data_IF_282703442178
#
_entry.id   IF_282703442178
#
_cell.length_a   1.000
_cell.length_b   1.000
_cell.length_c   1.000
_cell.angle_alpha   90.00
_cell.angle_beta   90.00
_cell.angle_gamma   90.00
#
_symmetry.space_group_name_H-M   'P 1'
#
loop_
_entity.id
_entity.type
_entity.pdbx_description
1 polymer ?
#
# COMPACT_ATOMS: atom_id res chain seq x y z
N UNK A 1 -30.56 58.95 34.17
CA UNK A 1 -29.62 58.57 32.99
C UNK A 1 -27.77 57.29 33.52
N UNK A 2 -28.30 56.30 34.12
CA UNK A 2 -27.03 55.94 33.55
C UNK A 2 -27.32 53.98 33.15
N UNK A 3 -26.78 53.66 31.99
CA UNK A 3 -26.97 52.64 31.15
C UNK A 3 -25.86 51.35 31.88
N UNK A 4 -26.17 50.24 31.95
CA UNK A 4 -25.28 49.37 32.21
C UNK A 4 -25.91 48.05 32.21
N UNK A 5 -25.89 47.01 30.41
CA UNK A 5 -25.51 46.36 30.29
C UNK A 5 -25.57 44.69 30.12
N UNK A 6 -26.02 44.11 29.25
CA UNK A 6 -26.64 42.57 29.29
C UNK A 6 -24.98 42.06 29.49
N UNK A 7 -25.28 40.82 30.10
CA UNK A 7 -24.21 39.80 30.37
C UNK A 7 -24.59 38.80 29.43
N UNK A 8 -23.89 38.39 28.03
CA UNK A 8 -24.11 37.71 27.17
C UNK A 8 -23.20 36.88 28.01
N UNK A 9 -23.13 35.21 28.36
CA UNK A 9 -22.25 34.83 28.38
C UNK A 9 -22.03 33.69 27.07
N UNK A 10 -21.03 33.93 26.39
CA UNK A 10 -20.12 33.03 25.59
C UNK A 10 -19.59 32.03 25.96
N UNK A 11 -20.51 30.92 25.91
CA UNK A 11 -19.74 29.40 25.87
C UNK A 11 -18.95 29.44 24.89
N UNK A 12 -17.16 29.62 24.91
CA UNK A 12 -17.05 29.37 24.22
C UNK A 12 -16.70 27.34 24.63
N UNK A 13 -16.99 26.87 23.48
CA UNK A 13 -17.19 25.57 23.12
C UNK A 13 -15.68 25.03 22.37
N UNK A 14 -14.48 24.75 23.38
CA UNK A 14 -13.16 24.66 22.79
C UNK A 14 -13.35 23.43 21.99
N UNK A 15 -14.00 23.30 20.82
CA UNK A 15 -13.45 21.97 19.93
C UNK A 15 -12.09 21.38 20.08
N UNK A 16 -12.47 20.29 20.98
CA UNK A 16 -11.02 19.17 20.73
C UNK A 16 -11.20 18.68 20.03
N UNK A 17 -10.33 19.67 18.58
CA UNK A 17 -9.71 18.66 17.40
C UNK A 17 -9.31 17.58 18.26
N UNK A 18 -9.79 16.05 17.74
CA UNK A 18 -8.98 15.08 18.62
C UNK A 18 -8.19 14.81 17.24
N UNK A 19 -7.02 15.10 16.59
CA UNK A 19 -5.61 14.85 16.22
C UNK A 19 -5.69 13.10 15.93
N UNK A 20 -6.49 12.65 15.15
CA UNK A 20 -6.51 11.24 15.03
C UNK A 20 -5.14 10.99 14.14
N UNK A 21 -4.34 10.49 14.87
CA UNK A 21 -3.29 10.13 14.08
C UNK A 21 -3.34 9.14 13.31
N UNK A 22 -3.19 8.90 12.24
CA UNK A 22 -3.60 7.55 11.50
C UNK A 22 -1.72 6.74 11.54
N UNK A 23 -1.50 6.16 12.07
CA UNK A 23 -0.82 5.03 12.37
C UNK A 23 -0.06 4.08 11.27
N UNK A 24 1.40 4.35 11.22
CA UNK A 24 1.78 2.92 10.12
C UNK A 24 1.77 1.88 10.65
N UNK A 25 1.78 1.26 10.42
CA UNK A 25 1.42 -0.85 11.45
C UNK A 25 3.48 -0.69 11.30
N UNK A 26 4.05 -0.77 12.52
CA UNK A 26 5.53 -0.79 12.78
C UNK A 26 5.11 -1.74 14.23
N UNK A 27 6.95 -2.03 14.18
CA UNK A 27 7.31 -2.79 15.93
C UNK A 27 8.58 -2.12 15.76
N UNK A 28 9.06 -1.23 16.41
CA UNK A 28 10.69 -1.04 16.98
C UNK A 28 11.30 -1.86 17.75
N UNK A 29 12.30 -2.36 17.67
CA UNK A 29 13.60 -2.84 18.56
C UNK A 29 15.10 -2.91 17.57
N UNK A 30 15.33 -2.50 18.69
CA UNK A 30 17.21 -2.67 19.00
C UNK A 30 17.79 -0.85 18.23
N UNK A 31 16.96 0.14 18.13
CA UNK A 31 17.00 0.92 17.02
C UNK A 31 16.23 0.85 15.83
N UNK A 32 15.70 -0.50 15.50
CA UNK A 32 15.34 -0.40 14.20
C UNK A 32 13.96 -0.57 13.89
N UNK A 33 13.50 0.68 13.16
CA UNK A 33 12.26 0.66 12.86
C UNK A 33 11.37 -0.67 11.91
N UNK A 34 10.47 -1.67 12.06
CA UNK A 34 10.45 -2.75 11.00
C UNK A 34 8.66 -1.96 10.81
N UNK A 35 8.30 -2.23 9.53
CA UNK A 35 7.17 -1.76 9.17
C UNK A 35 6.42 -2.59 8.26
N UNK A 36 4.93 -2.95 8.89
CA UNK A 36 3.85 -4.11 8.09
C UNK A 36 3.21 -3.53 7.39
N UNK A 37 2.90 -4.42 5.96
CA UNK A 37 1.96 -3.85 4.76
C UNK A 37 2.35 -3.07 3.57
N UNK A 38 3.36 -2.18 3.74
CA UNK A 38 3.76 -1.39 2.94
C UNK A 38 4.88 -2.06 1.72
N UNK A 39 5.66 -2.99 2.59
CA UNK A 39 6.14 -4.05 1.78
C UNK A 39 6.27 -5.02 1.60
N UNK A 40 4.85 -6.06 2.39
CA UNK A 40 4.79 -6.96 2.56
C UNK A 40 3.26 -7.45 1.94
N UNK A 41 2.59 -6.21 1.27
CA UNK A 41 1.45 -6.93 0.71
C UNK A 41 0.97 -8.01 0.16
N UNK A 42 0.06 -8.84 0.84
CA UNK A 42 -0.48 -9.76 0.30
C UNK A 42 -0.61 -10.72 -1.13
N UNK A 43 -0.26 -9.44 -1.90
CA UNK A 43 -0.67 -9.75 -2.98
C UNK A 43 0.15 -10.25 -4.31
N UNK A 44 1.55 -10.64 -3.89
CA UNK A 44 2.94 -11.46 -4.36
C UNK A 44 3.29 -11.86 -3.68
N UNK A 45 3.34 -12.57 -2.22
CA UNK A 45 3.94 -13.87 -1.21
C UNK A 45 2.56 -14.14 -0.80
N UNK A 46 3.11 -15.34 0.00
CA UNK A 46 2.16 -16.11 0.70
C UNK A 46 2.14 -15.40 2.25
N UNK A 47 0.91 -15.41 2.96
CA UNK A 47 0.66 -15.05 4.18
C UNK A 47 1.76 -15.91 5.33
N UNK A 48 1.88 -15.22 6.04
CA UNK A 48 2.90 -16.04 7.55
C UNK A 48 1.94 -17.10 8.09
N UNK A 49 2.20 -18.21 8.24
CA UNK A 49 1.70 -18.98 9.43
C UNK A 49 2.78 -19.58 10.50
N UNK A 50 1.97 -19.84 11.53
CA UNK A 50 3.02 -20.60 12.93
C UNK A 50 3.89 -21.09 12.27
N UNK A 51 4.02 -22.01 11.44
CA UNK A 51 4.98 -22.75 11.28
C UNK A 51 6.98 -21.79 10.41
N UNK A 52 6.28 -20.42 10.33
CA UNK A 52 6.80 -19.75 10.07
C UNK A 52 8.00 -18.83 11.30
N UNK A 53 7.22 -19.15 12.42
CA UNK A 53 7.66 -18.60 13.59
C UNK A 53 8.88 -18.90 14.10
N UNK A 54 10.08 -18.14 14.25
CA UNK A 54 11.07 -18.93 14.92
C UNK A 54 10.96 -18.22 16.63
N UNK A 55 12.03 -17.61 17.20
CA UNK A 55 12.37 -17.12 18.73
C UNK A 55 11.83 -16.15 18.65
N UNK A 56 11.20 -16.04 20.14
CA UNK A 56 10.62 -14.53 20.32
C UNK A 56 11.50 -13.92 20.78
N UNK A 57 12.07 -12.56 20.30
CA UNK A 57 12.71 -11.48 20.04
C UNK A 57 12.29 -10.82 21.12
N UNK A 58 11.28 -10.28 21.19
CA UNK A 58 11.00 -9.46 22.71
C UNK A 58 9.02 -9.03 23.27
N UNK A 59 8.82 -8.71 23.40
CA UNK A 59 7.41 -8.69 24.31
C UNK A 59 7.32 -7.03 23.81
N UNK A 60 6.26 -6.39 23.38
CA UNK A 60 5.71 -4.86 23.46
C UNK A 60 5.95 -4.86 24.90
N UNK A 61 5.93 -3.72 25.13
CA UNK A 61 6.13 -2.50 25.84
C UNK A 61 4.67 -1.63 26.01
N UNK A 62 4.82 -0.88 24.64
CA UNK A 62 3.70 0.29 24.37
C UNK A 62 3.24 -0.18 22.82
N UNK A 63 1.85 -0.09 22.86
CA UNK A 63 1.24 0.47 21.66
C UNK A 63 0.38 1.78 21.30
N UNK A 64 1.38 2.05 20.91
CA UNK A 64 1.57 3.65 20.57
C UNK A 64 0.19 4.22 20.22
N UNK A 65 -1.05 3.33 19.35
CA UNK A 65 -2.23 3.61 18.60
C UNK A 65 -3.13 3.62 20.14
N UNK A 66 -3.23 2.54 20.48
CA UNK A 66 -4.23 2.91 21.74
C UNK A 66 -3.59 3.62 23.01
N UNK A 67 -2.17 4.27 23.06
CA UNK A 67 -2.15 5.06 24.30
C UNK A 67 -2.34 6.26 23.82
N UNK A 68 -3.27 6.61 22.58
CA UNK A 68 -2.97 8.05 22.12
C UNK A 68 -1.55 8.95 21.87
N UNK A 69 -0.53 8.31 21.32
CA UNK A 69 0.80 8.93 21.81
C UNK A 69 0.03 10.07 20.32
N UNK A 70 0.88 11.26 20.38
CA UNK A 70 0.84 12.77 19.44
C UNK A 70 1.74 12.66 18.21
N UNK A 71 1.96 13.09 17.31
CA UNK A 71 3.13 12.93 16.34
C UNK A 71 3.97 13.15 16.72
N UNK A 72 4.51 14.03 18.27
CA UNK A 72 5.67 14.60 18.77
C UNK A 72 6.22 13.47 19.37
N UNK A 73 5.78 11.89 19.90
CA UNK A 73 6.32 10.71 20.46
C UNK A 73 7.30 10.48 19.72
N UNK A 74 8.46 10.23 20.40
CA UNK A 74 9.72 9.45 20.09
C UNK A 74 9.77 8.10 20.43
N UNK A 75 9.86 7.37 19.26
CA UNK A 75 10.11 5.90 19.59
C UNK A 75 10.97 5.47 20.18
N UNK A 76 10.55 4.54 21.11
CA UNK A 76 11.50 3.37 21.83
C UNK A 76 11.27 2.00 21.76
N UNK A 77 12.47 1.39 21.80
CA UNK A 77 12.38 -0.23 21.91
C UNK A 77 11.73 -0.93 22.41
N UNK A 78 10.43 -1.89 22.27
CA UNK A 78 9.55 -2.42 22.72
C UNK A 78 8.23 -1.86 22.30
N UNK A 79 8.40 -0.03 21.46
CA UNK A 79 7.34 0.09 21.14
C UNK A 79 6.54 -0.28 19.56
N UNK A 80 5.14 -0.54 19.64
CA UNK A 80 4.29 -0.98 18.56
C UNK A 80 3.58 -0.48 18.14
N UNK A 81 2.75 -0.04 16.67
CA UNK A 81 1.62 0.80 16.26
C UNK A 81 0.29 -0.03 17.14
N UNK A 82 0.48 -1.22 16.74
CA UNK A 82 -1.11 -1.90 16.93
C UNK A 82 -1.04 -3.18 17.81
N UNK A 83 0.21 -3.74 17.97
CA UNK A 83 0.28 -5.19 18.53
C UNK A 83 0.61 -4.73 20.36
N UNK A 84 -0.10 -5.31 20.56
CA UNK A 84 -0.98 -5.22 22.05
C UNK A 84 0.44 -5.16 23.06
N UNK A 85 0.52 -4.44 24.31
CA UNK A 85 1.09 -4.88 25.46
C UNK A 85 1.42 -5.87 26.09
N UNK A 86 2.48 -6.63 26.20
CA UNK A 86 2.71 -7.73 26.37
C UNK A 86 2.60 -8.80 25.48
N UNK A 87 2.05 -8.34 24.01
CA UNK A 87 2.45 -9.61 23.06
C UNK A 87 3.77 -9.81 22.76
N UNK A 88 3.68 -11.09 22.21
CA UNK A 88 5.25 -11.29 21.92
C UNK A 88 5.51 -11.00 20.14
N UNK A 89 7.02 -10.76 19.69
CA UNK A 89 6.87 -10.71 18.55
C UNK A 89 8.44 -11.44 18.20
N UNK A 90 7.78 -12.17 17.35
CA UNK A 90 9.17 -13.07 16.94
C UNK A 90 9.89 -12.76 15.66
N UNK A 91 11.38 -14.09 15.60
CA UNK A 91 12.01 -13.96 14.73
C UNK A 91 11.19 -14.58 13.32
N UNK A 92 11.31 -14.52 12.26
CA UNK A 92 10.87 -15.26 11.59
C UNK A 92 12.34 -16.57 10.99
N UNK A 93 11.66 -17.73 10.79
CA UNK A 93 12.86 -19.20 10.11
C UNK A 93 13.08 -18.53 8.57
N UNK A 94 15.15 -18.82 9.28
CA UNK A 94 15.77 -18.78 7.99
C UNK A 94 16.27 -17.22 7.88
N UNK A 95 15.45 -16.32 8.60
CA UNK A 95 16.17 -15.20 8.35
C UNK A 95 16.79 -14.10 9.64
N UNK A 96 17.49 -13.81 9.05
CA UNK A 96 17.84 -12.87 10.19
C UNK A 96 17.16 -11.49 11.41
N UNK A 97 16.57 -11.64 12.85
CA UNK A 97 16.08 -10.73 13.07
C UNK A 97 16.01 -9.16 12.73
N UNK A 98 17.70 -8.70 12.27
CA UNK A 98 17.59 -7.43 11.49
C UNK A 98 16.92 -6.77 10.35
N UNK A 99 16.47 -7.99 9.51
CA UNK A 99 15.86 -7.98 8.02
C UNK A 99 14.59 -8.23 8.77
N UNK A 100 13.46 -8.91 9.24
CA UNK A 100 12.51 -9.08 9.65
C UNK A 100 11.97 -10.41 10.73
N UNK A 101 10.79 -9.58 11.06
CA UNK A 101 9.76 -10.19 12.39
C UNK A 101 8.21 -10.35 11.96
N UNK A 102 7.86 -10.97 13.19
CA UNK A 102 6.44 -11.06 12.77
C UNK A 102 5.53 -11.27 14.16
N UNK A 103 4.61 -10.52 14.12
CA UNK A 103 4.02 -10.93 15.11
C UNK A 103 2.14 -10.98 15.22
N UNK A 104 1.20 -10.60 16.02
CA UNK A 104 0.04 -11.22 16.03
C UNK A 104 -0.65 -9.91 16.70
N UNK A 105 -1.45 -9.42 15.74
CA UNK A 105 -2.91 -8.31 15.93
C UNK A 105 -3.44 -8.51 15.48
N UNK A 106 -4.65 -8.09 15.81
CA UNK A 106 -6.42 -7.96 14.47
C UNK A 106 -6.87 -9.55 13.91
N UNK A 107 -6.31 -10.41 15.22
CA UNK A 107 -6.52 -12.03 14.28
C UNK A 107 -5.49 -12.17 13.35
N UNK A 108 -4.65 -11.69 13.17
CA UNK A 108 -3.82 -12.18 11.66
C UNK A 108 -2.15 -12.43 12.49
N UNK A 109 -0.94 -13.35 12.05
CA UNK A 109 0.01 -12.86 11.69
C UNK A 109 0.49 -12.20 10.72
N UNK A 110 1.38 -11.01 11.19
CA UNK A 110 1.81 -9.74 10.03
C UNK A 110 3.19 -9.70 10.29
N UNK A 111 3.88 -9.93 8.89
CA UNK A 111 4.89 -9.81 8.86
C UNK A 111 5.61 -8.24 8.80
N UNK A 112 6.84 -7.67 9.71
CA UNK A 112 7.35 -6.51 9.53
C UNK A 112 8.80 -6.56 9.06
N UNK A 113 9.02 -5.92 8.40
CA UNK A 113 10.42 -6.11 7.31
C UNK A 113 11.33 -4.59 7.69
N UNK A 114 12.12 -4.93 7.88
CA UNK A 114 13.02 -3.28 8.00
C UNK A 114 13.16 -2.55 7.21
N UNK A 115 12.23 -1.48 8.13
CA UNK A 115 12.39 0.02 7.18
C UNK A 115 13.43 1.05 7.51
N UNK A 116 13.79 1.15 8.96
CA UNK A 116 14.76 2.19 9.10
C UNK A 116 15.63 1.73 10.04
N UNK A 117 17.22 1.86 9.90
CA UNK A 117 17.95 1.09 10.82
C UNK A 117 19.16 2.06 10.55
N UNK A 118 19.29 2.98 11.99
CA UNK A 118 20.06 3.75 11.58
C UNK A 118 21.72 3.28 11.75
N UNK A 119 22.03 2.07 11.93
CA UNK A 119 23.41 1.92 11.95
C UNK A 119 23.49 0.97 10.20
N UNK A 120 22.32 0.86 9.15
CA UNK A 120 22.72 0.79 8.12
C UNK A 120 23.52 1.23 7.31
N UNK A 121 24.58 0.64 6.64
CA UNK A 121 25.93 1.13 6.18
C UNK A 121 25.18 0.71 4.28
N UNK A 122 24.88 -0.75 4.05
CA UNK A 122 25.25 -1.39 3.16
C UNK A 122 23.06 -2.07 2.87
N UNK A 123 22.60 -2.52 1.57
CA UNK A 123 21.78 -2.97 1.26
C UNK A 123 21.76 -4.35 2.38
N UNK A 124 22.81 -5.07 2.41
CA UNK A 124 23.02 -5.91 3.75
C UNK A 124 22.43 -5.74 4.58
N UNK A 125 22.49 -4.84 5.77
CA UNK A 125 22.29 -4.39 7.01
C UNK A 125 20.53 -3.77 6.77
N UNK A 126 19.79 -4.15 5.94
CA UNK A 126 18.78 -4.16 5.69
C UNK A 126 17.72 -5.39 5.13
N UNK A 127 18.70 -5.93 4.27
CA UNK A 127 18.05 -7.57 3.94
C UNK A 127 18.70 -8.59 4.02
N UNK A 128 18.15 -9.47 4.36
CA UNK A 128 18.69 -11.02 4.23
C UNK A 128 18.24 -11.72 3.37
N UNK A 129 18.43 -11.65 2.10
CA UNK A 129 17.70 -12.35 0.79
C UNK A 129 19.09 -12.86 -0.28
N UNK A 130 20.37 -12.95 0.25
CA UNK A 130 21.38 -13.56 -0.76
C UNK A 130 21.23 -15.28 -0.54
N UNK A 131 21.10 -15.52 -1.83
CA UNK A 131 20.50 -17.17 -1.84
C UNK A 131 19.35 -17.37 -1.89
N UNK A 132 18.15 -16.67 -1.10
CA UNK A 132 17.03 -16.91 -1.11
C UNK A 132 15.65 -16.61 -1.96
N UNK A 133 16.31 -15.13 -3.67
CA UNK A 133 15.46 -14.87 -4.06
C UNK A 133 15.24 -16.06 -5.13
N UNK A 134 14.40 -16.36 -5.79
CA UNK A 134 13.73 -17.30 -6.86
C UNK A 134 13.13 -16.30 -7.89
N UNK A 135 12.80 -15.33 -7.93
CA UNK A 135 12.17 -14.25 -8.64
C UNK A 135 12.40 -12.83 -8.72
N UNK A 136 13.00 -11.53 -9.38
CA UNK A 136 12.34 -10.75 -9.40
C UNK A 136 11.57 -10.13 -10.30
N UNK A 137 10.79 -9.37 -9.67
CA UNK A 137 9.72 -9.20 -10.33
C UNK A 137 9.16 -6.92 -10.68
N UNK A 138 9.41 -6.74 -11.54
CA UNK A 138 8.80 -5.27 -11.49
C UNK A 138 7.51 -5.18 -11.28
N UNK A 139 6.49 -4.84 -10.75
CA UNK A 139 5.41 -3.97 -9.91
C UNK A 139 4.87 -2.79 -10.53
N UNK A 140 3.87 -2.66 -10.97
CA UNK A 140 3.04 -1.23 -11.04
C UNK A 140 3.15 -0.76 -9.99
N UNK A 141 3.45 0.57 -9.89
CA UNK A 141 3.50 1.81 -8.74
C UNK A 141 1.87 2.13 -8.98
N UNK A 142 1.35 2.14 -9.60
CA UNK A 142 -0.02 2.64 -9.74
C UNK A 142 -1.02 2.24 -9.14
N UNK A 143 -1.24 0.65 -9.13
CA UNK A 143 -1.67 -0.20 -8.34
C UNK A 143 -1.35 -1.08 -7.35
N UNK A 144 0.13 -1.42 -7.47
CA UNK A 144 0.81 -1.98 -6.47
C UNK A 144 0.82 -3.97 -7.05
N UNK A 145 -0.18 -3.67 -7.54
CA UNK A 145 -0.18 -5.35 -7.76
C UNK A 145 0.18 -5.81 -9.69
N UNK A 146 -0.15 -5.26 -10.47
CA UNK A 146 0.27 -5.81 -11.66
C UNK A 146 1.58 -5.69 -12.38
N UNK A 147 1.81 -7.18 -12.39
CA UNK A 147 3.16 -7.39 -13.04
C UNK A 147 3.54 -6.93 -14.06
N UNK A 148 4.22 -6.14 -14.17
CA UNK A 148 5.12 -5.41 -15.49
C UNK A 148 5.99 -6.22 -15.91
N UNK A 149 6.89 -7.05 -15.54
CA UNK A 149 7.68 -8.21 -15.78
C UNK A 149 8.32 -8.82 -15.08
N UNK A 150 8.84 -9.85 -15.50
CA UNK A 150 9.89 -10.40 -14.43
C UNK A 150 11.24 -11.18 -14.68
N UNK A 151 12.41 -11.20 -13.72
CA UNK A 151 13.53 -12.15 -13.98
C UNK A 151 13.66 -13.57 -13.55
N UNK A 152 13.61 -14.75 -14.34
CA UNK A 152 13.30 -15.85 -13.50
C UNK A 152 15.10 -16.65 -13.52
N UNK A 153 15.85 -15.72 -14.52
CA UNK A 153 16.99 -16.39 -14.57
C UNK A 153 18.14 -16.35 -13.35
N UNK A 154 18.27 -17.76 -12.75
CA UNK A 154 18.72 -17.84 -11.53
C UNK A 154 20.38 -16.66 -11.64
N UNK A 155 21.30 -17.03 -12.71
CA UNK A 155 22.48 -16.48 -12.85
C UNK A 155 22.03 -15.06 -12.15
N UNK A 156 21.28 -14.15 -13.39
CA UNK A 156 20.78 -13.23 -13.20
C UNK A 156 20.38 -12.43 -11.71
N UNK A 157 19.28 -13.31 -11.40
CA UNK A 157 19.00 -12.94 -10.57
C UNK A 157 20.14 -12.50 -9.03
N UNK A 158 20.99 -13.75 -9.12
CA UNK A 158 22.00 -14.11 -8.27
C UNK A 158 22.86 -12.72 -8.10
N UNK A 159 23.21 -12.22 -9.37
CA UNK A 159 24.53 -11.08 -9.72
C UNK A 159 23.25 -9.58 -9.12
N UNK A 160 22.22 -9.97 -9.59
CA UNK A 160 21.29 -8.38 -9.15
C UNK A 160 21.25 -8.19 -7.73
N UNK A 161 21.07 -9.43 -7.04
CA UNK A 161 20.87 -9.14 -5.53
C UNK A 161 22.03 -8.92 -4.72
N UNK A 162 23.40 -9.57 -5.43
CA UNK A 162 24.40 -9.11 -4.93
C UNK A 162 24.71 -7.93 -5.07
N UNK A 163 24.60 -7.16 -6.45
CA UNK A 163 24.41 -5.49 -6.31
C UNK A 163 24.00 -4.85 -5.48
N UNK A 164 22.38 -5.20 -5.20
CA UNK A 164 21.24 -4.79 -4.16
C UNK A 164 21.96 -4.71 -2.81
N UNK A 165 22.64 -5.59 -2.19
CA UNK A 165 22.89 -6.11 -0.79
C UNK A 165 24.46 -5.75 -0.65
N UNK A 166 25.14 -4.75 -1.83
CA UNK A 166 26.29 -4.75 -1.58
C UNK A 166 26.06 -2.87 -1.96
N UNK A 167 25.15 -2.78 -2.13
CA UNK A 167 25.09 -1.15 -2.57
C UNK A 167 25.09 0.05 -1.31
N UNK A 168 25.28 1.11 -1.24
CA UNK A 168 25.68 1.80 -0.33
C UNK A 168 23.75 2.37 0.18
N UNK A 169 23.83 2.85 1.46
CA UNK A 169 22.90 2.61 2.39
C UNK A 169 22.38 4.20 3.00
N UNK A 170 21.87 5.21 2.32
CA UNK A 170 21.48 6.44 2.90
C UNK A 170 19.78 7.12 3.81
N UNK A 171 19.79 6.60 5.00
CA UNK A 171 18.54 7.58 5.14
C UNK A 171 18.30 8.49 6.21
N UNK A 172 19.52 9.56 5.42
CA UNK A 172 19.78 10.78 6.03
C UNK A 172 18.52 11.70 5.72
N UNK A 173 17.54 11.12 4.25
CA UNK A 173 16.69 12.51 3.79
C UNK A 173 15.68 12.09 5.29
N UNK A 174 14.35 12.76 5.24
CA UNK A 174 13.45 12.29 6.49
C UNK A 174 12.25 12.12 5.14
N UNK A 175 12.04 10.57 5.83
CA UNK A 175 10.76 10.09 4.48
C UNK A 175 9.82 10.70 4.48
N UNK A 176 9.64 12.34 4.09
CA UNK A 176 8.54 13.31 3.72
C UNK A 176 8.22 12.31 2.05
N UNK A 177 7.16 11.98 1.54
CA UNK A 177 6.10 11.73 0.57
C UNK A 177 6.94 11.75 -0.86
N UNK A 178 7.49 10.65 -0.64
CA UNK A 178 7.43 10.00 -2.34
C UNK A 178 6.48 9.82 -2.94
N UNK A 179 6.14 10.94 -3.30
CA UNK A 179 4.99 10.99 -4.52
C UNK A 179 4.78 11.79 -5.23
N UNK A 180 5.34 12.02 -6.18
CA UNK A 180 4.80 14.05 -6.98
C UNK A 180 3.56 13.13 -7.95
N UNK A 181 2.22 13.46 -7.43
CA UNK A 181 1.02 13.50 -7.85
C UNK A 181 1.24 14.36 -9.09
N UNK A 182 1.53 14.19 -10.67
CA UNK A 182 1.31 15.10 -11.39
C UNK A 182 0.36 14.53 -12.33
N UNK A 183 -1.14 15.01 -12.50
CA UNK A 183 -2.03 14.15 -13.58
C UNK A 183 -1.87 14.97 -15.00
N UNK A 184 -1.50 13.99 -16.17
CA UNK A 184 -1.67 14.20 -17.42
C UNK A 184 -1.76 12.63 -18.13
N UNK A 185 -2.51 13.27 -18.59
CA UNK A 185 -3.61 12.02 -19.76
C UNK A 185 -2.67 10.91 -21.13
N UNK A 186 -2.47 9.89 -21.08
CA UNK A 186 -2.15 9.34 -22.01
C UNK A 186 -1.21 8.66 -21.49
N UNK A 187 -0.67 7.24 -21.02
CA UNK A 187 -0.01 6.71 -20.90
C UNK A 187 1.03 5.27 -21.98
N UNK A 188 2.51 5.44 -22.52
CA UNK A 188 2.92 4.43 -22.68
C UNK A 188 3.62 3.77 -21.66
N UNK A 189 4.54 2.52 -21.49
CA UNK A 189 4.77 2.00 -20.55
C UNK A 189 6.13 2.86 -19.71
N UNK A 190 6.76 3.64 -20.77
CA UNK A 190 8.04 4.13 -20.05
C UNK A 190 7.69 5.44 -19.24
N UNK A 191 6.28 5.67 -19.79
CA UNK A 191 5.59 7.01 -18.75
C UNK A 191 5.17 6.70 -18.31
N UNK A 192 4.28 6.00 -17.72
CA UNK A 192 3.64 5.33 -16.67
C UNK A 192 4.90 4.95 -15.36
N UNK A 193 5.96 4.45 -15.93
CA UNK A 193 6.81 4.55 -14.62
C UNK A 193 7.42 5.51 -14.22
N UNK A 194 7.50 6.72 -14.74
CA UNK A 194 7.70 8.09 -14.70
C UNK A 194 6.96 8.65 -13.80
N UNK A 195 5.75 8.54 -14.07
CA UNK A 195 4.27 9.11 -13.26
C UNK A 195 4.72 8.40 -12.15
N UNK A 196 4.44 7.06 -12.35
CA UNK A 196 3.86 6.44 -11.30
C UNK A 196 4.79 5.49 -9.91
N UNK A 197 5.80 5.83 -10.58
CA UNK A 197 7.20 4.78 -9.83
C UNK A 197 6.72 3.33 -10.14
N UNK A 198 7.81 2.28 -9.79
CA UNK A 198 7.49 1.01 -9.84
C UNK A 198 7.98 0.31 -8.46
N UNK A 199 7.40 -0.90 -8.54
CA UNK A 199 8.27 -1.62 -7.23
C UNK A 199 9.19 -2.45 -7.31
N UNK A 200 10.07 -2.84 -6.98
CA UNK A 200 10.90 -4.47 -7.39
C UNK A 200 10.40 -5.12 -6.09
N UNK A 201 9.70 -5.80 -6.43
CA UNK A 201 9.84 -7.25 -5.61
C UNK A 201 10.60 -8.52 -6.12
N UNK A 202 11.38 -8.87 -5.02
CA UNK A 202 12.18 -10.49 -4.25
C UNK A 202 11.60 -11.23 -4.17
N UNK A 203 11.29 -12.02 -4.99
CA UNK A 203 10.24 -13.34 -4.92
C UNK A 203 10.90 -14.32 -3.90
N UNK A 204 10.84 -14.73 -2.70
CA UNK A 204 11.67 -15.94 -2.18
C UNK A 204 11.31 -17.63 -2.24
N UNK A 205 12.47 -18.05 -2.06
CA UNK A 205 12.27 -19.36 -2.32
C UNK A 205 11.39 -20.21 -1.19
N UNK A 206 10.84 -19.30 0.12
CA UNK A 206 9.74 -19.75 1.13
C UNK A 206 8.05 -19.40 0.23
N UNK A 207 8.18 -19.11 -0.44
CA UNK A 207 7.16 -18.07 -1.16
C UNK A 207 6.96 -16.91 -0.31
N UNK A 208 7.44 -16.33 0.73
CA UNK A 208 7.46 -14.74 0.56
C UNK A 208 7.87 -13.95 -0.41
N UNK A 209 7.70 -12.69 0.32
CA UNK A 209 8.47 -11.48 -1.03
C UNK A 209 8.87 -10.54 0.01
N UNK A 210 9.57 -9.89 -0.62
CA UNK A 210 10.26 -8.33 -0.29
C UNK A 210 10.11 -7.70 -1.66
N UNK A 211 9.48 -6.17 -1.17
CA UNK A 211 9.09 -5.20 -2.21
C UNK A 211 9.68 -3.84 -1.30
N UNK A 212 10.34 -3.25 -2.71
CA UNK A 212 10.90 -1.83 -2.33
C UNK A 212 10.67 -1.06 -3.32
N UNK A 213 9.80 -0.06 -3.38
CA UNK A 213 9.71 1.35 -4.41
C UNK A 213 11.12 1.93 -5.30
N UNK A 214 11.12 1.62 -5.91
CA UNK A 214 12.23 1.87 -6.89
C UNK A 214 12.08 3.25 -7.75
N UNK A 215 12.98 4.55 -7.12
CA UNK A 215 13.38 5.72 -8.23
C UNK A 215 14.46 5.45 -8.91
N UNK A 216 13.67 5.06 -10.29
CA UNK A 216 14.15 4.85 -11.80
C UNK A 216 15.12 6.13 -11.89
N UNK A 217 14.65 7.74 -11.17
CA UNK A 217 15.63 8.62 -12.01
C UNK A 217 16.55 8.62 -11.05
N UNK A 218 16.76 8.32 -9.97
CA UNK A 218 18.05 8.26 -8.54
C UNK A 218 18.73 7.25 -8.83
N UNK A 219 18.07 5.85 -9.39
CA UNK A 219 18.62 4.88 -8.86
C UNK A 219 18.58 4.46 -7.27
N UNK A 220 17.08 4.69 -6.82
CA UNK A 220 17.66 3.97 -4.98
C UNK A 220 16.16 3.13 -5.04
N UNK A 221 16.57 2.53 -4.33
CA UNK A 221 15.21 1.65 -3.78
C UNK A 221 15.26 2.00 -2.51
N UNK A 222 13.83 1.85 -2.09
CA UNK A 222 13.37 2.84 -0.88
C UNK A 222 13.92 2.08 0.44
N UNK A 223 14.33 3.25 1.35
CA UNK A 223 15.04 3.14 2.35
C UNK A 223 16.57 3.35 1.76
N UNK A 224 16.90 4.30 0.98
CA UNK A 224 18.41 4.82 0.59
C UNK A 224 19.30 3.67 0.30
N UNK A 225 18.75 2.42 -0.19
CA UNK A 225 19.44 1.92 -1.29
C UNK A 225 19.95 1.67 -2.74
N UNK A 226 21.19 2.68 -2.73
CA UNK A 226 21.73 3.16 -4.20
C UNK A 226 21.96 2.16 -4.72
N UNK A 227 20.87 1.83 -5.58
CA UNK A 227 21.33 0.98 -7.29
C UNK A 227 21.66 1.38 -8.47
N UNK A 228 22.53 1.15 -8.85
CA UNK A 228 22.95 2.07 -10.69
C UNK A 228 23.69 0.67 -11.26
N UNK A 229 23.90 1.34 -12.57
CA UNK A 229 24.68 0.71 -13.57
C UNK A 229 23.55 -0.74 -14.13
N UNK A 230 24.52 -1.87 -13.74
CA UNK A 230 23.75 -3.34 -13.96
C UNK A 230 22.32 -3.53 -13.80
N UNK A 231 22.10 -3.12 -12.36
CA UNK A 231 20.85 -3.12 -11.72
C UNK A 231 19.82 -2.35 -12.42
N UNK A 232 20.03 -1.07 -12.39
CA UNK A 232 19.10 0.05 -13.16
C UNK A 232 18.71 -0.42 -14.66
N UNK A 233 20.15 -0.98 -15.40
CA UNK A 233 19.55 -1.57 -17.01
C UNK A 233 18.86 -2.69 -16.92
N UNK A 234 18.97 -3.61 -15.92
CA UNK A 234 17.98 -4.78 -16.04
C UNK A 234 16.63 -4.29 -15.71
N UNK A 235 16.35 -3.27 -15.04
CA UNK A 235 14.66 -2.42 -13.99
C UNK A 235 14.40 -1.97 -15.90
N UNK A 236 15.34 -1.68 -16.53
CA UNK A 236 14.96 -0.37 -17.71
C UNK A 236 14.55 -1.34 -18.75
N UNK A 237 15.49 -2.76 -18.77
CA UNK A 237 15.04 -3.66 -19.69
C UNK A 237 13.65 -4.55 -19.56
N UNK A 238 13.34 -4.77 -18.18
CA UNK A 238 11.71 -5.48 -17.94
C UNK A 238 11.00 -4.36 -18.13
N UNK A 239 11.20 -3.10 -17.85
CA UNK A 239 9.98 -1.96 -18.60
C UNK A 239 9.82 -1.99 -19.56
N UNK A 240 10.44 -2.02 -20.42
CA UNK A 240 10.73 -1.86 -21.65
C UNK A 240 10.28 -3.12 -22.57
N UNK A 241 10.11 -4.08 -22.17
CA UNK A 241 9.54 -5.54 -22.28
C UNK A 241 8.27 -5.57 -21.46
N UNK A 242 8.03 -4.80 -20.71
CA UNK A 242 6.19 -4.74 -20.53
C UNK A 242 5.90 -4.50 -21.44
N UNK A 243 4.51 -5.72 -21.04
CA UNK A 243 3.28 -5.52 -22.18
C UNK A 243 2.48 -3.75 -22.18
N UNK A 244 3.08 -2.84 -23.18
CA UNK A 244 2.10 -1.72 -23.43
C UNK A 244 1.15 -2.13 -22.73
N UNK A 245 0.79 -1.23 -21.68
CA UNK A 245 -1.16 -1.19 -20.95
C UNK A 245 -1.94 -1.08 -22.17
N UNK A 246 -2.79 -2.31 -22.48
CA UNK A 246 -3.87 -1.58 -23.55
C UNK A 246 -4.22 -0.57 -23.04
N UNK A 247 -4.81 0.68 -23.41
CA UNK A 247 -5.08 1.81 -23.55
C UNK A 247 -6.62 1.77 -22.73
N UNK A 248 -6.48 2.17 -21.74
CA UNK A 248 -7.99 2.79 -21.71
C UNK A 248 -8.58 2.99 -22.18
N UNK A 249 -9.68 2.19 -23.00
CA UNK A 249 -10.61 3.24 -23.78
C UNK A 249 -10.96 4.51 -23.40
N UNK A 250 -10.83 5.66 -24.37
CA UNK A 250 -11.13 6.95 -23.34
C UNK A 250 -12.71 7.22 -23.10
N UNK A 251 -13.58 5.59 -23.82
CA UNK A 251 -14.50 5.64 -23.19
C UNK A 251 -15.18 4.09 -22.50
N UNK A 252 -16.31 4.19 -21.86
CA UNK A 252 -16.27 2.83 -21.27
C UNK A 252 -17.83 2.57 -21.16
N UNK A 253 -18.69 1.18 -21.77
CA UNK A 253 -19.63 1.32 -21.16
C UNK A 253 -20.14 0.08 -20.26
N UNK A 254 -20.56 0.67 -19.25
CA UNK A 254 -20.66 -0.11 -17.99
C UNK A 254 -21.61 -1.27 -18.04
N UNK A 255 -22.33 -0.89 -18.73
CA UNK A 255 -23.55 -2.02 -18.87
C UNK A 255 -23.18 -3.16 -19.87
N UNK A 256 -21.89 -3.29 -20.43
CA UNK A 256 -21.89 -4.40 -21.43
C UNK A 256 -20.68 -4.93 -20.63
N UNK A 257 -19.90 -3.96 -20.42
CA UNK A 257 -18.30 -4.45 -19.43
C UNK A 257 -18.76 -5.34 -18.18
N UNK A 258 -20.00 -4.90 -17.60
CA UNK A 258 -20.34 -5.86 -16.54
C UNK A 258 -21.41 -6.59 -16.79
N UNK A 259 -21.83 -6.73 -17.63
CA UNK A 259 -23.56 -7.46 -18.28
C UNK A 259 -24.46 -7.10 -17.19
N UNK A 260 -24.70 -5.51 -16.86
CA UNK A 260 -25.61 -5.41 -15.82
C UNK A 260 -26.74 -6.32 -15.80
N UNK A 261 -27.35 -6.15 -17.29
CA UNK A 261 -28.50 -6.52 -18.16
C UNK A 261 -28.96 -8.02 -17.31
N UNK A 262 -27.89 -8.43 -16.96
CA UNK A 262 -27.75 -10.35 -15.90
C UNK A 262 -28.03 -10.15 -14.32
N UNK A 263 -27.74 -8.84 -14.01
CA UNK A 263 -28.16 -8.51 -12.82
C UNK A 263 -29.66 -8.85 -11.84
N UNK A 264 -29.34 -9.80 -11.19
CA UNK A 264 -30.83 -9.99 -10.34
C UNK A 264 -31.64 -8.98 -9.54
N UNK A 265 -31.07 -7.99 -8.83
CA UNK A 265 -31.18 -7.33 -8.11
C UNK A 265 -30.25 -6.11 -8.20
N UNK A 266 -30.74 -4.95 -8.07
CA UNK A 266 -30.34 -3.66 -7.77
C UNK A 266 -30.72 -2.96 -6.35
N UNK A 267 -29.30 -2.32 -5.93
CA UNK A 267 -30.11 -1.39 -4.88
C UNK A 267 -29.03 -0.22 -4.82
N UNK A 268 -30.11 0.74 -4.72
CA UNK A 268 -29.31 2.44 -5.03
C UNK A 268 -28.87 2.68 -3.04
N UNK A 269 -28.23 3.45 -2.50
CA UNK A 269 -27.60 3.22 -1.51
C UNK A 269 -27.37 4.83 -1.72
N UNK A 270 -28.73 5.73 -1.00
CA UNK A 270 -28.02 7.17 -0.98
C UNK A 270 -28.05 8.08 0.09
N UNK A 271 -27.38 8.58 0.98
CA UNK A 271 -27.63 9.19 1.77
C UNK A 271 -28.46 10.61 1.70
N UNK A 272 -29.73 10.80 2.71
CA UNK A 272 -30.03 9.65 3.79
C UNK A 272 -30.64 8.58 3.62
N UNK A 273 -31.22 8.32 2.71
CA UNK A 273 -32.62 7.69 2.19
C UNK A 273 -32.36 5.82 2.39
N UNK A 274 -33.80 5.55 2.86
CA UNK A 274 -33.44 4.00 2.84
C UNK A 274 -32.99 3.73 1.54
N UNK A 275 -32.32 2.28 1.25
CA UNK A 275 -32.42 1.40 0.12
C UNK A 275 -33.88 1.16 -0.42
N UNK A 276 -33.98 1.45 -1.90
CA UNK A 276 -34.55 0.74 -2.43
C UNK A 276 -34.14 -0.47 -3.21
N UNK A 277 -35.30 -1.72 -3.76
CA UNK A 277 -34.92 -3.29 -3.77
C UNK A 277 -36.00 -3.26 -4.93
N UNK A 278 -36.07 -2.25 -5.80
CA UNK A 278 -37.05 -2.61 -6.97
C UNK A 278 -36.23 -3.44 -8.32
N UNK A 279 -36.76 -4.33 -8.71
CA UNK A 279 -36.17 -5.19 -9.83
C UNK A 279 -36.53 -4.56 -11.33
N UNK A 280 -37.30 -3.81 -11.09
CA UNK A 280 -37.92 -2.97 -12.87
C UNK A 280 -36.67 -1.88 -12.65
N UNK A 281 -35.61 -1.31 -11.86
CA UNK A 281 -34.45 -0.87 -11.56
C UNK A 281 -33.23 -1.25 -13.06
N UNK A 282 -33.36 -2.89 -12.25
CA UNK A 282 -32.41 -2.98 -13.33
C UNK A 282 -32.40 -2.73 -14.80
N UNK A 283 -33.13 -2.73 -15.43
CA UNK A 283 -33.84 -2.56 -16.84
C UNK A 283 -33.70 -1.23 -17.33
N UNK A 284 -33.98 -0.23 -16.46
CA UNK A 284 -34.04 1.43 -16.49
C UNK A 284 -32.53 1.93 -16.26
N UNK A 285 -31.35 1.33 -15.29
CA UNK A 285 -30.23 1.66 -14.84
C UNK A 285 -29.54 1.00 -16.11
N UNK A 286 -29.57 -0.13 -16.12
CA UNK A 286 -28.73 -1.23 -17.48
C UNK A 286 -28.78 -0.28 -18.34
N UNK A 287 -30.16 0.11 -19.46
CA UNK A 287 -30.19 0.84 -20.34
C UNK A 287 -29.35 2.60 -20.31
N UNK A 288 -29.40 2.98 -18.88
CA UNK A 288 -29.19 4.26 -18.99
C UNK A 288 -27.79 4.25 -18.41
N UNK A 289 -26.97 3.17 -18.68
CA UNK A 289 -25.68 2.76 -18.21
C UNK A 289 -24.79 2.29 -19.86
N UNK A 290 -26.14 1.98 -20.74
CA UNK A 290 -25.83 1.84 -21.83
C UNK A 290 -25.03 2.70 -22.97
N UNK A 291 -24.68 3.72 -22.52
CA UNK A 291 -23.53 4.62 -23.19
C UNK A 291 -22.29 4.70 -22.71
N UNK A 292 -21.61 5.43 -23.71
CA UNK A 292 -20.39 5.55 -23.64
C UNK A 292 -19.85 6.38 -22.32
N UNK A 293 -19.66 6.29 -21.46
CA UNK A 293 -18.82 7.17 -20.35
C UNK A 293 -17.29 7.34 -20.44
N UNK A 294 -16.66 8.87 -19.58
CA UNK A 294 -15.37 8.91 -19.80
C UNK A 294 -14.90 7.96 -18.73
N UNK A 295 -13.50 6.84 -19.14
CA UNK A 295 -13.05 6.10 -18.59
C UNK A 295 -12.12 6.50 -17.12
N UNK A 296 -12.16 7.97 -17.25
CA UNK A 296 -11.17 8.46 -15.78
C UNK A 296 -12.43 9.11 -15.24
N UNK A 297 -12.45 9.08 -13.99
CA UNK A 297 -13.08 9.80 -12.80
C UNK A 297 -12.32 11.40 -12.57
N UNK A 298 -13.30 11.99 -12.70
CA UNK A 298 -12.69 13.73 -12.16
C UNK A 298 -12.34 13.47 -10.68
N UNK A 299 -11.22 14.11 -10.34
CA UNK A 299 -10.30 13.53 -9.42
C UNK A 299 -11.22 14.55 -7.46
N UNK A 300 -12.50 14.36 -7.93
CA UNK A 300 -13.47 15.17 -7.21
C UNK A 300 -14.02 14.77 -6.32
N UNK A 301 -13.61 14.41 -5.06
CA UNK A 301 -14.39 13.96 -3.67
C UNK A 301 -15.26 13.01 -3.68
N UNK A 302 -14.19 11.71 -3.49
CA UNK A 302 -15.13 10.63 -3.07
C UNK A 302 -15.50 11.19 -1.71
N UNK A 303 -16.64 10.74 -1.56
CA UNK A 303 -17.99 10.55 -0.28
C UNK A 303 -18.94 10.77 -0.03
N UNK A 304 -19.93 11.37 -1.12
CA UNK A 304 -21.51 11.67 -0.66
C UNK A 304 -22.40 11.47 -1.80
N UNK A 305 -21.90 10.67 -3.00
CA UNK A 305 -23.21 10.49 -4.10
C UNK A 305 -23.64 8.97 -3.70
N UNK A 306 -24.84 8.94 -4.56
CA UNK A 306 -25.66 7.46 -4.27
C UNK A 306 -24.38 6.40 -4.60
N UNK A 307 -24.21 5.35 -4.00
CA UNK A 307 -23.94 3.72 -4.76
C UNK A 307 -25.03 3.16 -5.20
N UNK A 308 -24.59 2.93 -6.28
CA UNK A 308 -25.59 1.98 -7.33
C UNK A 308 -24.51 0.47 -7.00
N UNK A 309 -25.94 -0.89 -6.24
CA UNK A 309 -24.63 -1.89 -6.41
C UNK A 309 -25.89 -2.77 -7.18
N UNK A 310 -25.05 -3.57 -7.65
CA UNK A 310 -25.98 -4.75 -8.64
C UNK A 310 -25.95 -5.68 -8.60
N UNK A 311 -26.59 -6.54 -8.06
CA UNK A 311 -26.43 -8.29 -7.72
C UNK A 311 -26.81 -9.12 -8.59
N UNK A 312 -25.66 -9.97 -8.67
CA UNK A 312 -25.74 -11.39 -9.71
C UNK A 312 -25.45 -12.41 -8.76
N UNK A 313 -26.08 -13.78 -9.61
CA UNK A 313 -25.84 -15.22 -8.61
C UNK A 313 -24.79 -15.17 -7.58
N UNK A 314 -23.62 -14.90 -8.10
CA UNK A 314 -22.20 -15.17 -7.49
C UNK A 314 -21.37 -14.04 -6.91
N UNK A 315 -22.14 -12.86 -7.71
CA UNK A 315 -21.02 -11.82 -6.86
C UNK A 315 -21.82 -10.35 -7.24
N UNK A 316 -21.59 -9.40 -7.07
CA UNK A 316 -21.72 -7.85 -6.87
C UNK A 316 -20.96 -6.62 -7.55
N UNK A 317 -21.77 -6.15 -8.48
CA UNK A 317 -20.90 -4.95 -9.10
C UNK A 317 -20.98 -4.02 -7.91
N UNK A 318 -20.28 -2.40 -7.95
CA UNK A 318 -20.83 -1.09 -7.01
C UNK A 318 -20.10 -0.32 -7.70
N UNK A 319 -21.40 0.56 -7.99
CA UNK A 319 -21.07 2.12 -8.57
C UNK A 319 -20.97 3.28 -7.88
N UNK A 320 -20.29 3.93 -7.09
CA UNK A 320 -20.07 4.81 -6.54
C UNK A 320 -20.12 6.24 -8.12
N UNK A 321 -21.13 6.98 -7.40
CA UNK A 321 -21.88 8.39 -8.44
C UNK A 321 -20.97 9.61 -7.12
N UNK A 322 -20.59 10.60 -8.18
CA UNK A 322 -20.06 11.41 -7.38
C UNK A 322 -21.47 12.89 -7.86
N UNK A 323 -21.94 13.26 -6.73
CA UNK A 323 -22.68 14.76 -6.69
C UNK A 323 -22.45 15.58 -8.51
N UNK A 324 -22.48 15.98 -9.36
CA UNK A 324 -22.55 17.05 -10.23
C UNK A 324 -22.88 18.33 -9.10
#
# INVERSE_FOLDING_TARGET
MVRFAALAFALLLASCASDQVDYIDFVHANGITYVGGYTTGDYLGRALTDADLGAEQFRVKQSVATAGKGPGYQLSDGDAAFVGVGQPVYAVRGYAPTFRLAARHDGRLVLYEADTNPAARTGRDLLDIEGKVVGIALVSGKDGRAILGRINDQSRIDDLVRLVLSAPVDQSPPLAAASPRTPLSTPTAQIQIRTYGVFVSFELADGTATRRNYDVAKGVLQRGIKVAGAFRSAIEELAAAAPTPTLLPSTINLARRYDLARATRVTIKAPPAAPSRDPSLVAKLATALDTELPAERSALGAGDGPVIIFEFADHYVSLVYDRA
#
